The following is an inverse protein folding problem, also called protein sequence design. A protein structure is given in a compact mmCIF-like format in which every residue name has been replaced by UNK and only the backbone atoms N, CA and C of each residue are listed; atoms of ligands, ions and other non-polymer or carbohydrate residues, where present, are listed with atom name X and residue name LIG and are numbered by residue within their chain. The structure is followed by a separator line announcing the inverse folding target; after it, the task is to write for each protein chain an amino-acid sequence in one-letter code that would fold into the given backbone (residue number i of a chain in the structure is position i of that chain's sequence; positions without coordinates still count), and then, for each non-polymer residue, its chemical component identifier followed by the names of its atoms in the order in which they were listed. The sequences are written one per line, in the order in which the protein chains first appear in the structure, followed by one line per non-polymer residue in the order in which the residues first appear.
data_IF_299243408870
#
_entry.id   IF_299243408870
#
_cell.length_a   1.000
_cell.length_b   1.000
_cell.length_c   1.000
_cell.angle_alpha   90.00
_cell.angle_beta   90.00
_cell.angle_gamma   90.00
#
_symmetry.space_group_name_H-M   'P 1'
#
loop_
_entity.id
_entity.type
_entity.pdbx_description
1 polymer ?
#
# COMPACT_ATOMS: atom_id res chain seq x y z
N UNK A 1 1.12 -13.91 18.61
CA UNK A 1 1.60 -14.41 17.76
C UNK A 1 0.87 -14.84 16.34
N UNK A 2 -0.16 -15.05 16.45
CA UNK A 2 -0.89 -15.71 15.19
C UNK A 2 -1.64 -14.05 14.36
N UNK A 3 -1.76 -13.18 14.91
CA UNK A 3 -2.44 -11.61 14.48
C UNK A 3 -1.33 -11.32 12.94
N UNK A 4 0.23 -11.16 13.71
CA UNK A 4 1.54 -11.01 12.54
C UNK A 4 1.31 -11.98 11.50
N UNK A 5 0.84 -13.26 11.58
CA UNK A 5 0.92 -14.02 10.65
C UNK A 5 0.22 -14.12 10.19
N UNK A 6 -1.24 -13.63 10.38
CA UNK A 6 -2.74 -13.47 9.19
C UNK A 6 -2.25 -12.54 8.40
N UNK A 7 -1.71 -11.35 9.12
CA UNK A 7 -1.22 -10.26 7.96
C UNK A 7 -0.68 -10.65 6.98
N UNK A 8 0.55 -11.41 7.07
CA UNK A 8 1.67 -11.39 6.17
C UNK A 8 1.22 -12.47 5.64
N UNK A 9 0.35 -13.51 5.74
CA UNK A 9 -0.50 -14.75 4.72
C UNK A 9 -1.38 -13.85 3.92
N UNK A 10 -2.58 -12.97 4.42
CA UNK A 10 -3.25 -12.22 3.21
C UNK A 10 -2.12 -11.24 2.68
N UNK A 11 -1.15 -10.55 2.75
CA UNK A 11 -0.52 -10.03 2.06
C UNK A 11 0.16 -10.55 0.85
N UNK A 12 0.08 -12.12 1.11
CA UNK A 12 0.74 -12.72 0.00
C UNK A 12 -0.37 -13.20 -0.58
N UNK A 13 -1.44 -13.49 0.03
CA UNK A 13 -2.64 -13.46 -1.03
C UNK A 13 -2.93 -12.35 -1.68
N UNK A 14 -2.71 -11.10 -1.42
CA UNK A 14 -3.29 -9.72 -2.28
C UNK A 14 -3.09 -9.55 -3.34
N UNK A 15 -1.44 -10.21 -4.03
CA UNK A 15 -0.98 -10.30 -5.50
C UNK A 15 -2.21 -11.06 -6.07
N UNK A 16 -2.91 -12.33 -5.62
CA UNK A 16 -3.46 -13.29 -6.42
C UNK A 16 -5.06 -12.93 -6.81
N UNK A 17 -5.47 -11.83 -5.97
CA UNK A 17 -6.65 -11.35 -6.50
C UNK A 17 -6.52 -9.91 -6.97
N UNK A 18 -5.59 -9.62 -8.21
CA UNK A 18 -5.65 -8.63 -8.89
C UNK A 18 -6.73 -7.38 -9.29
N UNK A 19 -8.01 -8.29 -9.33
CA UNK A 19 -9.35 -7.02 -10.11
C UNK A 19 -9.83 -6.63 -8.78
N UNK A 20 -9.25 -7.17 -7.59
CA UNK A 20 -10.20 -6.37 -6.66
C UNK A 20 -8.89 -4.81 -5.71
N UNK A 21 -7.18 -5.61 -6.13
CA UNK A 21 -6.58 -5.20 -5.04
C UNK A 21 -5.66 -4.08 -6.15
N UNK A 22 -5.63 -4.31 -7.22
CA UNK A 22 -4.38 -3.56 -8.31
C UNK A 22 -4.83 -1.81 -8.58
N UNK A 23 -5.81 -1.48 -7.78
CA UNK A 23 -6.23 -0.17 -7.93
C UNK A 23 -5.15 0.53 -6.24
N UNK A 24 -5.49 -0.14 -5.30
CA UNK A 24 -4.76 0.39 -4.05
C UNK A 24 -3.47 0.70 -4.10
N UNK A 25 -3.05 1.76 -3.94
CA UNK A 25 -1.75 2.61 -3.42
C UNK A 25 -0.84 1.78 -2.95
N UNK A 26 -1.60 0.99 -1.85
CA UNK A 26 -0.75 0.23 -1.63
C UNK A 26 -0.14 -1.30 -2.16
N UNK A 27 -0.93 -1.64 -2.97
CA UNK A 27 -0.33 -2.49 -3.44
C UNK A 27 0.72 -1.60 -5.04
N UNK A 28 0.85 -0.67 -5.24
CA UNK A 28 1.77 0.16 -5.95
C UNK A 28 3.07 0.16 -5.45
N UNK A 29 3.16 0.72 -3.81
CA UNK A 29 4.19 0.71 -3.07
C UNK A 29 4.83 -0.61 -3.02
N UNK A 30 3.97 -1.82 -2.47
CA UNK A 30 4.28 -3.14 -2.43
C UNK A 30 5.13 -3.83 -3.82
N UNK A 31 4.94 -3.08 -4.93
CA UNK A 31 5.26 -3.71 -6.19
C UNK A 31 6.50 -3.14 -6.72
N UNK A 32 6.61 -1.45 -6.42
CA UNK A 32 7.82 -0.82 -5.63
C UNK A 32 8.53 -1.29 -4.97
N UNK A 33 8.41 -1.40 -4.16
CA UNK A 33 9.54 -2.35 -2.49
C UNK A 33 10.00 -3.46 -2.94
N UNK A 34 9.19 -4.30 -3.49
CA UNK A 34 9.82 -5.57 -4.37
C UNK A 34 10.80 -5.53 -4.95
N UNK A 35 10.75 -4.52 -6.02
CA UNK A 35 11.48 -4.38 -7.06
C UNK A 35 13.12 -4.10 -6.37
N UNK A 36 13.01 -3.39 -5.23
CA UNK A 36 14.59 -2.56 -4.86
C UNK A 36 14.43 -3.70 -3.50
N UNK A 37 13.84 -4.36 -2.70
CA UNK A 37 14.43 -4.73 -1.82
C UNK A 37 14.52 -6.19 -1.36
N UNK A 38 13.29 -6.89 -2.15
CA UNK A 38 13.12 -8.24 -2.32
C UNK A 38 11.74 -8.54 -2.03
N UNK A 39 11.38 -9.47 -2.54
CA UNK A 39 10.07 -10.49 -1.84
C UNK A 39 9.91 -10.01 -0.55
N UNK A 40 10.49 -11.01 0.47
CA UNK A 40 10.44 -11.41 2.13
C UNK A 40 9.75 -9.53 2.58
N UNK A 41 10.74 -8.63 2.66
CA UNK A 41 11.34 -7.44 3.45
C UNK A 41 9.79 -6.56 2.45
N UNK A 42 9.54 -6.57 0.98
CA UNK A 42 7.92 -5.64 0.77
C UNK A 42 7.23 -6.59 1.39
N UNK A 43 6.85 -8.05 1.55
CA UNK A 43 5.66 -8.84 2.08
C UNK A 43 5.48 -7.90 3.68
N UNK A 44 6.64 -8.12 4.79
CA UNK A 44 6.75 -7.91 6.33
C UNK A 44 6.55 -6.56 6.48
N UNK A 45 6.85 -5.50 5.05
CA UNK A 45 6.75 -4.16 5.01
C UNK A 45 5.26 -4.06 4.87
N UNK A 46 4.78 -3.94 4.25
CA UNK A 46 3.37 -4.05 3.66
C UNK A 46 2.56 -4.75 4.93
N UNK A 47 2.54 -5.90 5.02
CA UNK A 47 1.66 -6.20 7.04
C UNK A 47 1.79 -4.93 7.87
N UNK A 48 2.95 -5.14 7.99
CA UNK A 48 2.76 -3.52 9.05
C UNK A 48 2.51 -2.39 8.83
N UNK A 49 2.37 -2.16 7.88
CA UNK A 49 1.25 -1.01 7.41
C UNK A 49 0.03 -1.40 7.23
N UNK A 50 -0.68 -2.50 6.59
CA UNK A 50 -1.70 -3.24 7.17
C UNK A 50 -2.55 -3.51 8.75
N UNK A 51 -1.35 -3.42 9.17
CA UNK A 51 -1.78 -3.37 10.90
C UNK A 51 -1.91 -2.06 11.30
N UNK A 52 -1.56 -1.12 11.16
CA UNK A 52 -1.53 0.38 11.08
C UNK A 52 -3.00 0.95 10.69
N UNK A 53 -3.23 0.24 9.36
CA UNK A 53 -4.55 0.92 8.91
C UNK A 53 -5.69 0.27 9.68
N UNK A 54 -5.73 -1.27 10.03
CA UNK A 54 -6.53 -2.02 11.05
C UNK A 54 -6.50 -1.18 12.45
N UNK A 55 -5.43 -1.05 12.95
CA UNK A 55 -5.89 -0.40 14.44
C UNK A 55 -6.01 1.30 14.37
N UNK A 56 -5.63 1.98 13.30
CA UNK A 56 -6.56 3.22 13.18
C UNK A 56 -8.19 2.75 12.70
N UNK A 57 -8.64 2.18 11.74
CA UNK A 57 -9.82 1.22 12.23
C UNK A 57 -10.56 1.43 13.20
N UNK A 58 -9.85 0.62 14.54
CA UNK A 58 -10.64 0.09 15.92
C UNK A 58 -10.25 1.75 16.56
N UNK A 59 -9.22 2.43 16.38
CA UNK A 59 -9.18 3.51 17.22
C UNK A 59 -10.28 4.71 17.37
N UNK A 60 -10.62 5.08 15.34
CA UNK A 60 -11.34 6.11 15.02
C UNK A 60 -12.99 5.49 15.22
N UNK A 61 -12.87 4.03 15.16
CA UNK A 61 -14.26 3.41 15.21
C UNK A 61 -15.11 3.95 13.52
N UNK A 62 -14.17 4.26 12.42
CA UNK A 62 -14.71 4.52 11.01
C UNK A 62 -14.69 3.63 10.63
N UNK A 63 -15.13 3.33 9.34
CA UNK A 63 -15.14 2.11 8.25
C UNK A 63 -13.84 2.53 7.35
N UNK A 64 -13.06 1.06 7.00
CA UNK A 64 -12.52 1.56 5.97
C UNK A 64 -12.82 2.25 4.98
N UNK A 65 -12.18 3.23 4.44
CA UNK A 65 -12.52 4.53 3.28
C UNK A 65 -11.58 3.59 2.11
N UNK A 66 -12.41 3.31 0.86
CA UNK A 66 -11.80 2.50 -0.07
C UNK A 66 -11.07 3.95 -0.79
N UNK A 67 -11.77 4.46 -1.18
CA UNK A 67 -11.22 6.07 -1.74
C UNK A 67 -9.94 6.88 -1.46
N UNK A 68 -9.94 6.57 -0.12
CA UNK A 68 -8.23 7.54 0.90
C UNK A 68 -6.90 6.36 0.24
N UNK A 69 -7.57 4.99 -0.16
CA UNK A 69 -6.43 4.34 -0.63
C UNK A 69 -6.19 3.98 -1.96
N UNK A 70 -7.15 5.00 -2.87
CA UNK A 70 -7.25 5.05 -4.25
C UNK A 70 -6.20 6.19 -4.53
N UNK A 71 -5.25 6.44 -5.20
CA UNK A 71 -4.83 7.73 -5.27
C UNK A 71 -5.42 8.34 -5.96
N UNK A 72 -5.92 10.03 -5.26
CA UNK A 72 -6.48 11.22 -6.32
C UNK A 72 -6.09 11.42 -7.18
N UNK A 73 -6.89 11.79 -8.62
CA UNK A 73 -6.32 11.90 -9.68
C UNK A 73 -5.50 13.21 -9.80
N UNK A 74 -5.70 14.20 -8.67
CA UNK A 74 -4.77 15.58 -8.77
C UNK A 74 -3.35 14.83 -8.13
N UNK A 75 -3.31 13.96 -7.45
CA UNK A 75 -2.22 13.43 -6.51
C UNK A 75 -1.13 13.04 -8.12
N UNK A 76 -1.26 12.19 -9.03
CA UNK A 76 -0.05 11.96 -10.27
C UNK A 76 0.27 13.13 -10.85
N UNK A 77 -0.66 13.85 -10.91
CA UNK A 77 -0.07 15.25 -11.61
C UNK A 77 0.71 16.10 -11.52
N UNK A 78 0.33 16.15 -9.38
CA UNK A 78 1.58 16.94 -8.54
C UNK A 78 2.73 15.87 -8.81
N UNK A 79 2.78 14.72 -9.05
CA UNK A 79 3.92 13.94 -8.65
C UNK A 79 5.06 14.31 -10.01
N UNK A 80 4.20 13.74 -11.22
CA UNK A 80 4.82 14.16 -12.50
C UNK A 80 5.16 15.60 -12.70
N UNK A 81 4.71 16.28 -12.20
CA UNK A 81 5.08 18.20 -11.83
C UNK A 81 6.31 17.97 -10.85
N UNK A 82 6.38 17.89 -9.73
CA UNK A 82 7.36 17.85 -8.57
C UNK A 82 8.82 16.81 -9.78
N UNK A 83 8.22 15.84 -10.04
CA UNK A 83 9.66 15.01 -10.53
C UNK A 83 10.26 15.91 -11.89
N UNK A 84 9.20 16.86 -12.88
CA UNK A 84 9.76 17.50 -14.09
C UNK A 84 10.46 18.59 -13.14
N UNK A 85 10.08 19.02 -12.20
CA UNK A 85 11.27 19.74 -11.58
C UNK A 85 12.43 19.72 -11.17
N UNK A 86 12.38 18.34 -10.56
CA UNK A 86 13.48 17.48 -10.24
C UNK A 86 14.35 17.42 -11.00
N UNK A 87 14.20 17.51 -12.71
CA UNK A 87 14.92 16.94 -13.60
C UNK A 87 15.28 18.49 -13.98
N UNK A 88 14.48 19.69 -13.67
CA UNK A 88 15.10 20.83 -14.56
C UNK A 88 16.18 21.39 -13.29
N UNK A 89 16.29 20.89 -12.99
CA UNK A 89 17.69 21.45 -11.44
C UNK A 89 18.97 20.47 -12.06
#
# INVERSE_FOLDING_TARGET
MKLRTAFVRMVMGMPRLRNKTDGYRLMGTYRAMKGHKGTGKSIIATARKMNTMVYEIFRTRKPFDQSRIIPEPEYPEMIKAARRYALAV
#
